data_IF_476769131964
#
_entry.id   IF_476769131964
#
_cell.length_a   1.000
_cell.length_b   1.000
_cell.length_c   1.000
_cell.angle_alpha   90.00
_cell.angle_beta   90.00
_cell.angle_gamma   90.00
#
_symmetry.space_group_name_H-M   'P 1'
#
loop_
_entity.id
_entity.type
_entity.pdbx_description
1 polymer ?
#
# COMPACT_ATOMS: atom_id res chain seq x y z
N UNK A 1 -18.21 18.76 6.43
CA UNK A 1 -17.14 18.60 6.76
C UNK A 1 -16.80 17.10 6.85
N UNK A 2 -17.09 16.09 7.01
CA UNK A 2 -16.76 15.01 7.80
C UNK A 2 -16.22 13.92 6.44
N UNK A 3 -17.23 14.31 5.33
CA UNK A 3 -17.04 13.16 3.97
C UNK A 3 -16.03 13.84 3.19
N UNK A 4 -15.49 14.71 3.77
CA UNK A 4 -14.05 15.33 2.46
C UNK A 4 -12.70 14.60 2.82
N UNK A 5 -12.59 14.15 3.60
CA UNK A 5 -11.26 13.87 4.21
C UNK A 5 -10.37 13.18 3.54
N UNK A 6 -10.71 11.73 2.99
CA UNK A 6 -9.94 10.99 2.49
C UNK A 6 -9.03 11.21 0.95
N UNK A 7 -10.15 11.82 -0.06
CA UNK A 7 -9.51 12.21 -0.98
C UNK A 7 -9.04 13.53 -0.70
N UNK A 8 -9.42 14.67 0.13
CA UNK A 8 -8.44 15.75 0.56
C UNK A 8 -7.59 16.07 1.25
N UNK A 9 -7.10 14.70 1.70
CA UNK A 9 -6.30 14.58 2.16
C UNK A 9 -4.73 14.10 1.45
N UNK A 10 -5.50 13.21 0.41
CA UNK A 10 -4.50 12.75 -0.60
C UNK A 10 -4.13 13.64 -1.72
N UNK A 11 -5.15 14.52 -2.02
CA UNK A 11 -5.34 15.76 -2.77
C UNK A 11 -4.20 16.77 -2.23
N UNK A 12 -3.91 17.00 -0.67
CA UNK A 12 -3.21 18.02 -0.12
C UNK A 12 -1.58 17.27 -0.45
N UNK A 13 -1.22 16.18 0.24
CA UNK A 13 -0.23 15.31 -0.05
C UNK A 13 0.55 15.29 -1.45
N UNK A 14 -0.29 15.27 -2.96
CA UNK A 14 0.21 15.19 -3.76
C UNK A 14 0.39 16.35 -4.48
N UNK A 15 -0.05 17.68 -3.71
CA UNK A 15 0.54 19.30 -3.76
C UNK A 15 1.69 19.55 -3.14
N UNK A 16 1.44 19.10 -2.05
CA UNK A 16 3.01 19.27 -0.84
C UNK A 16 4.14 18.63 -1.27
N UNK A 17 4.16 17.12 -1.52
CA UNK A 17 5.21 16.28 -1.57
C UNK A 17 5.31 16.00 -2.78
N UNK A 18 4.01 15.69 -4.10
CA UNK A 18 4.12 15.02 -5.46
C UNK A 18 4.10 13.85 -5.68
N UNK A 19 2.84 13.99 -6.50
CA UNK A 19 2.22 12.90 -6.89
C UNK A 19 1.91 13.26 -8.94
N UNK A 20 1.69 12.01 -9.23
CA UNK A 20 1.15 11.85 -11.05
C UNK A 20 0.33 10.91 -10.72
N UNK A 21 -0.08 11.36 -11.83
CA UNK A 21 -1.67 10.38 -12.30
C UNK A 21 -1.41 9.52 -13.34
N UNK A 22 -0.94 8.51 -13.33
CA UNK A 22 -1.09 7.27 -14.60
C UNK A 22 -1.85 6.77 -14.75
N UNK A 23 -1.84 6.25 -15.69
CA UNK A 23 -3.03 5.16 -16.32
C UNK A 23 -2.89 3.80 -15.96
N UNK A 24 -3.53 2.63 -15.57
CA UNK A 24 -3.24 1.83 -15.19
C UNK A 24 -2.43 0.70 -16.38
N UNK A 25 -2.70 0.93 -17.41
CA UNK A 25 -2.24 0.39 -18.97
C UNK A 25 -0.43 0.71 -18.76
N UNK A 26 -0.30 2.02 -18.91
CA UNK A 26 1.19 2.87 -18.60
C UNK A 26 1.81 1.90 -17.42
N UNK A 27 1.02 1.85 -16.55
CA UNK A 27 1.69 1.68 -15.07
C UNK A 27 2.18 -0.10 -15.13
N UNK A 28 1.37 -0.65 -15.95
CA UNK A 28 1.62 -1.57 -15.88
C UNK A 28 2.12 -2.62 -17.07
N UNK A 29 2.29 -1.75 -18.70
CA UNK A 29 3.33 -1.79 -18.98
C UNK A 29 4.68 -1.23 -18.60
N UNK A 30 4.84 -0.45 -17.71
CA UNK A 30 6.46 0.07 -17.18
C UNK A 30 7.13 -1.11 -16.31
N UNK A 31 5.80 -1.79 -15.73
CA UNK A 31 6.07 -2.65 -14.85
C UNK A 31 6.33 -4.36 -15.04
N UNK A 32 5.38 -4.49 -16.39
CA UNK A 32 6.18 -5.58 -16.91
C UNK A 32 7.88 -5.73 -17.58
N UNK A 33 8.40 -4.58 -17.34
CA UNK A 33 9.77 -4.12 -18.14
C UNK A 33 10.92 -4.40 -16.36
N UNK A 34 10.29 -4.24 -15.33
CA UNK A 34 10.90 -4.50 -13.78
C UNK A 34 11.14 -5.91 -13.35
N UNK A 35 12.05 -6.44 -13.16
CA UNK A 35 12.52 -7.23 -12.58
C UNK A 35 11.91 -7.27 -11.18
N UNK A 36 11.33 -8.50 -10.57
CA UNK A 36 11.15 -8.99 -8.92
C UNK A 36 12.33 -7.97 -8.01
N UNK A 37 13.67 -8.67 -8.29
CA UNK A 37 15.01 -7.88 -7.52
C UNK A 37 15.10 -6.37 -7.91
N UNK A 38 14.94 -5.35 -8.68
CA UNK A 38 14.60 -4.13 -8.76
C UNK A 38 13.19 -3.87 -7.92
N UNK A 39 12.28 -4.32 -8.69
CA UNK A 39 11.36 -3.74 -7.65
C UNK A 39 11.21 -3.80 -6.03
N UNK A 40 11.75 -5.01 -5.61
CA UNK A 40 12.38 -5.09 -3.92
C UNK A 40 13.24 -4.08 -3.61
N UNK A 41 14.20 -3.84 -4.36
CA UNK A 41 14.82 -2.95 -4.56
C UNK A 41 14.44 -1.44 -3.56
N UNK A 42 13.47 -0.90 -4.83
CA UNK A 42 12.74 0.30 -5.01
C UNK A 42 11.60 0.10 -3.89
N UNK A 43 10.88 -0.83 -3.51
CA UNK A 43 10.06 -0.81 -2.90
C UNK A 43 10.72 -0.70 -1.05
N UNK A 44 12.26 -1.11 -0.73
CA UNK A 44 12.86 -0.93 0.48
C UNK A 44 13.61 0.31 0.50
N UNK A 45 13.77 0.84 -0.54
CA UNK A 45 14.65 2.17 -0.44
C UNK A 45 14.26 3.39 -1.13
N UNK A 46 13.17 3.38 -1.38
CA UNK A 46 12.10 4.76 -1.81
C UNK A 46 10.70 4.55 -1.20
N UNK A 47 9.86 3.20 -1.91
CA UNK A 47 8.49 3.39 -1.34
C UNK A 47 8.36 2.94 0.24
N UNK A 48 9.23 2.46 1.10
CA UNK A 48 9.00 2.69 2.15
C UNK A 48 8.90 4.11 3.09
N UNK A 49 9.62 4.87 2.38
CA UNK A 49 10.09 5.72 3.58
C UNK A 49 9.03 6.68 3.08
N UNK A 50 8.29 7.05 1.27
CA UNK A 50 7.31 7.51 1.30
C UNK A 50 6.06 7.34 1.57
N UNK A 51 5.43 5.71 1.87
CA UNK A 51 4.61 5.72 2.59
C UNK A 51 4.54 5.82 4.29
N UNK A 52 5.73 5.39 5.22
CA UNK A 52 5.91 6.19 6.34
C UNK A 52 5.74 7.79 6.49
N UNK A 53 6.23 8.68 5.54
CA UNK A 53 5.95 9.70 5.41
C UNK A 53 4.82 10.57 5.15
N UNK A 54 3.84 9.91 4.34
CA UNK A 54 2.28 9.58 4.22
C UNK A 54 1.29 9.35 5.20
N UNK A 55 2.13 8.73 6.10
CA UNK A 55 1.50 7.99 6.56
C UNK A 55 1.42 9.47 8.21
N UNK A 56 2.51 9.51 8.53
CA UNK A 56 2.71 11.23 9.35
C UNK A 56 2.00 12.24 8.96
N UNK A 57 2.55 12.34 7.61
CA UNK A 57 1.88 13.31 7.26
C UNK A 57 -0.06 13.41 7.20
N UNK A 58 -0.68 12.34 7.14
CA UNK A 58 -1.98 12.66 7.71
C UNK A 58 -2.88 12.40 8.58
N UNK A 59 -2.04 11.32 9.43
CA UNK A 59 -2.10 11.12 10.58
C UNK A 59 -1.33 11.87 12.14
N UNK A 60 -0.35 12.30 11.53
CA UNK A 60 0.37 13.19 12.71
C UNK A 60 1.37 12.02 13.35
N UNK A 61 1.07 10.83 13.28
CA UNK A 61 2.04 9.98 14.00
C UNK A 61 2.02 8.34 13.20
N UNK A 62 3.03 7.27 13.18
CA UNK A 62 3.58 6.46 12.33
C UNK A 62 2.98 5.17 13.56
N UNK A 63 1.96 4.33 13.21
CA UNK A 63 1.65 3.46 14.65
C UNK A 63 1.15 2.33 13.54
N UNK A 64 0.85 0.91 13.87
CA UNK A 64 0.65 -0.13 12.62
C UNK A 64 -1.01 0.16 12.99
N UNK A 65 -1.70 1.28 13.61
CA UNK A 65 -2.92 1.34 13.40
C UNK A 65 -3.13 2.62 12.26
N UNK A 66 -2.15 3.15 12.08
CA UNK A 66 -2.56 4.77 11.08
C UNK A 66 -1.71 4.37 10.06
N UNK A 67 -1.01 3.31 9.89
CA UNK A 67 -0.18 3.13 8.73
C UNK A 67 -1.22 1.64 8.08
N UNK A 68 -2.23 1.09 8.67
CA UNK A 68 -3.03 0.45 7.56
C UNK A 68 -4.70 1.16 7.63
N UNK A 69 -4.18 2.57 8.57
CA UNK A 69 -5.45 3.29 7.85
C UNK A 69 -4.74 4.06 6.67
N UNK A 70 -3.99 4.35 6.87
CA UNK A 70 -3.40 5.33 5.54
C UNK A 70 -3.23 4.27 4.23
N UNK A 71 -2.93 2.99 4.56
CA UNK A 71 -2.96 2.00 3.56
C UNK A 71 -4.32 1.78 2.66
N UNK A 72 -5.86 1.85 3.74
CA UNK A 72 -7.20 1.47 3.16
C UNK A 72 -7.53 2.63 2.33
N UNK A 73 -6.55 4.40 3.15
CA UNK A 73 -7.27 5.53 2.32
C UNK A 73 -6.55 5.17 1.45
N UNK A 74 -5.39 4.95 0.61
CA UNK A 74 -4.37 5.16 -0.22
C UNK A 74 -5.10 3.98 -1.49
N UNK A 75 -5.80 3.05 -1.53
CA UNK A 75 -6.19 2.06 -2.01
C UNK A 75 -7.33 2.81 -2.37
N UNK A 76 -8.53 3.31 -1.54
CA UNK A 76 -9.32 4.17 -2.07
C UNK A 76 -9.44 5.26 -3.22
N UNK A 77 -8.25 6.06 -2.47
CA UNK A 77 -8.17 7.13 -3.46
C UNK A 77 -7.54 6.45 -4.73
N UNK A 78 -7.00 5.83 -4.82
CA UNK A 78 -6.22 5.03 -6.09
C UNK A 78 -7.17 4.38 -7.02
N UNK A 79 -8.91 4.10 -6.90
CA UNK A 79 -9.89 3.87 -6.85
C UNK A 79 -9.19 1.99 -7.30
N UNK A 80 -8.15 1.35 -6.41
CA UNK A 80 -8.10 0.01 -6.48
C UNK A 80 -8.71 -0.35 -5.30
N UNK A 81 -9.93 -1.45 -6.03
CA UNK A 81 -10.88 -2.13 -5.21
C UNK A 81 -10.47 -3.11 -4.59
N UNK A 82 -10.67 -3.48 -3.15
CA UNK A 82 -10.08 -4.04 -2.01
C UNK A 82 -10.93 -4.26 -1.06
N UNK A 83 -10.60 -5.74 -0.23
CA UNK A 83 -11.59 -5.53 0.73
C UNK A 83 -10.71 -5.64 1.77
N UNK A 84 -11.02 -5.39 3.13
CA UNK A 84 -10.15 -5.37 4.19
C UNK A 84 -11.04 -5.37 5.65
N UNK A 85 -10.83 -6.55 6.54
CA UNK A 85 -11.97 -7.34 7.42
C UNK A 85 -11.16 -7.60 8.64
N UNK A 86 -11.57 -6.71 9.83
CA UNK A 86 -10.79 -7.36 10.75
C UNK A 86 -11.62 -7.95 11.37
N UNK A 87 -10.83 -9.29 12.43
CA UNK A 87 -11.06 -10.41 12.44
C UNK A 87 -10.46 -10.62 13.89
N UNK A 88 -10.90 -10.25 15.03
CA UNK A 88 -10.27 -10.07 16.57
C UNK A 88 -8.69 -9.13 16.02
N UNK A 89 -7.50 -9.71 16.28
CA UNK A 89 -5.96 -8.84 16.26
C UNK A 89 -5.75 -8.95 14.78
N UNK A 90 -6.36 -9.36 13.90
CA UNK A 90 -5.59 -10.04 12.78
C UNK A 90 -6.60 -9.21 11.31
N UNK A 91 -6.01 -8.47 10.78
CA UNK A 91 -6.70 -7.76 9.48
C UNK A 91 -6.49 -8.39 8.64
N UNK A 92 -7.47 -8.50 7.66
CA UNK A 92 -7.34 -9.93 6.03
C UNK A 92 -7.99 -8.78 4.98
N UNK A 93 -6.62 -8.66 3.91
CA UNK A 93 -6.96 -7.94 2.39
C UNK A 93 -7.23 -9.01 1.55
N UNK A 94 -7.43 -8.63 0.71
CA UNK A 94 -7.91 -8.93 -0.73
C UNK A 94 -7.84 -7.97 -1.30
N UNK A 95 -6.60 -8.02 -2.26
CA UNK A 95 -6.42 -6.71 -3.00
C UNK A 95 -6.44 -6.62 -4.46
N UNK A 96 -7.13 -6.04 -5.36
CA UNK A 96 -7.56 -6.65 -6.52
C UNK A 96 -6.54 -5.07 -7.63
N UNK A 97 -5.20 -5.07 -8.06
CA UNK A 97 -4.79 -4.39 -8.57
C UNK A 97 -4.96 -4.43 -10.05
N UNK A 98 -4.70 -5.26 -10.58
CA UNK A 98 -4.46 -5.86 -11.60
C UNK A 98 -3.34 -5.14 -12.24
N UNK A 99 -2.33 -5.07 -11.65
CA UNK A 99 -1.15 -4.34 -12.22
C UNK A 99 0.49 -5.33 -12.44
N UNK A 100 0.01 -6.19 -12.08
CA UNK A 100 0.61 -7.65 -12.74
C UNK A 100 1.12 -8.02 -11.17
N UNK A 101 1.94 -9.01 -11.49
CA UNK A 101 2.77 -10.19 -10.57
C UNK A 101 3.92 -9.28 -10.03
N UNK A 102 4.62 -7.99 -10.39
CA UNK A 102 5.65 -7.11 -9.56
C UNK A 102 5.06 -6.34 -9.19
N UNK A 103 3.65 -5.88 -9.40
CA UNK A 103 2.93 -4.85 -8.25
C UNK A 103 2.62 -6.08 -7.50
N UNK A 104 1.76 -6.65 -6.96
CA UNK A 104 2.02 -7.76 -5.97
C UNK A 104 3.12 -8.20 -5.10
N UNK A 105 3.79 -8.20 -5.75
CA UNK A 105 5.30 -8.10 -5.21
C UNK A 105 5.78 -7.11 -4.31
N UNK A 106 5.61 -5.87 -5.22
CA UNK A 106 5.70 -4.79 -4.63
C UNK A 106 5.01 -4.50 -3.35
N UNK A 107 3.49 -4.77 -3.34
CA UNK A 107 2.39 -4.56 -2.31
C UNK A 107 3.12 -4.86 -0.89
N UNK A 108 3.25 -6.30 -1.05
CA UNK A 108 3.70 -7.47 0.13
C UNK A 108 5.26 -7.11 0.53
N UNK A 109 5.92 -6.49 -0.29
CA UNK A 109 7.28 -6.64 -0.03
C UNK A 109 7.33 -4.93 0.94
N UNK A 110 6.33 -4.26 0.76
CA UNK A 110 6.64 -2.57 1.23
C UNK A 110 6.04 -2.73 2.37
N UNK A 111 4.40 -3.09 2.60
CA UNK A 111 3.81 -3.61 3.49
C UNK A 111 4.51 -4.10 4.84
N UNK A 112 5.43 -5.41 4.42
CA UNK A 112 5.85 -6.23 5.31
C UNK A 112 6.69 -5.57 6.02
N UNK A 113 8.08 -4.89 4.88
CA UNK A 113 8.87 -3.72 5.77
C UNK A 113 9.13 -3.26 5.98
N UNK A 114 7.70 -2.51 6.42
CA UNK A 114 6.87 -1.28 7.55
C UNK A 114 6.32 -2.14 8.66
N UNK A 115 5.54 -3.14 8.71
CA UNK A 115 4.96 -4.09 9.45
C UNK A 115 6.12 -4.33 10.55
N UNK A 116 7.11 -4.95 10.18
CA UNK A 116 8.16 -5.30 10.73
C UNK A 116 8.75 -4.70 11.67
N UNK A 117 8.70 -3.20 11.41
CA UNK A 117 9.05 -2.36 12.50
C UNK A 117 8.39 -2.45 14.04
N UNK A 118 7.20 -2.62 13.72
CA UNK A 118 6.48 -3.21 14.92
C UNK A 118 6.20 -4.27 15.66
N UNK A 119 7.14 -5.10 14.96
CA UNK A 119 6.70 -6.41 15.38
C UNK A 119 5.28 -7.07 14.69
N UNK A 120 4.75 -6.20 13.47
CA UNK A 120 3.61 -7.26 13.11
C UNK A 120 4.38 -7.75 11.53
N UNK A 121 3.60 -8.68 10.45
CA UNK A 121 4.08 -9.30 9.43
C UNK A 121 2.85 -9.91 8.44
N UNK A 122 2.66 -9.67 7.70
CA UNK A 122 2.31 -10.45 6.96
C UNK A 122 2.11 -12.15 6.64
N UNK A 123 1.39 -12.87 6.88
CA UNK A 123 1.30 -13.98 6.46
C UNK A 123 0.16 -14.80 5.78
N UNK A 124 0.13 -16.00 4.94
CA UNK A 124 -0.89 -16.50 4.41
C UNK A 124 -1.22 -15.97 2.86
N UNK A 125 -0.11 -15.75 2.32
CA UNK A 125 -0.41 -14.45 1.47
C UNK A 125 -0.80 -15.40 0.35
N UNK A 126 -1.45 -14.65 -0.70
CA UNK A 126 -1.44 -15.36 -2.47
C UNK A 126 -1.26 -14.25 -3.07
N UNK A 127 -0.31 -14.50 -4.36
CA UNK A 127 0.06 -13.48 -5.21
C UNK A 127 -0.38 -13.98 -6.20
N UNK A 128 -1.08 -13.20 -6.95
CA UNK A 128 -1.29 -13.32 -8.86
C UNK A 128 -0.66 -12.28 -9.65
N UNK A 129 -0.95 -12.14 -11.25
CA UNK A 129 -0.92 -10.72 -11.48
C UNK A 129 -2.34 -9.98 -11.59
N UNK A 130 -3.03 -10.29 -11.00
CA UNK A 130 -4.40 -9.44 -10.35
C UNK A 130 -4.57 -9.07 -9.54
N UNK A 131 -4.13 -9.78 -8.45
CA UNK A 131 -4.74 -9.31 -6.58
C UNK A 131 -3.58 -9.78 -5.95
N UNK A 132 -3.56 -9.48 -4.64
CA UNK A 132 -2.88 -10.39 -3.69
C UNK A 132 -3.79 -10.18 -2.34
N UNK A 133 -3.76 -11.39 -1.61
CA UNK A 133 -4.24 -11.20 -0.45
C UNK A 133 -3.43 -11.67 0.66
N UNK A 134 -3.46 -11.34 1.60
CA UNK A 134 -3.00 -11.69 2.68
C UNK A 134 -3.85 -11.08 4.58
N UNK A 135 -3.00 -11.51 5.50
CA UNK A 135 -3.13 -11.45 6.92
C UNK A 135 -2.21 -11.14 7.15
N UNK A 136 -2.62 -9.87 8.23
CA UNK A 136 -1.50 -9.33 9.19
C UNK A 136 -1.78 -9.57 10.97
N UNK A 137 -0.96 -9.81 11.57
CA UNK A 137 -1.12 -10.02 12.90
C UNK A 137 0.32 -9.71 13.64
N UNK A 138 0.90 -10.08 14.68
CA UNK A 138 1.84 -10.01 15.23
C UNK A 138 2.64 -10.50 15.13
N UNK A 139 4.08 -10.64 15.15
CA UNK A 139 4.65 -12.11 15.11
C UNK A 139 4.56 -12.88 16.62
#
# INVERSE_FOLDING_TARGET
>A
GQIITKHTSWDRFAEDIGFVFLTKPFLRAILSHVSEKDMTTIAVTVCRGAMKDATIYMYGELTVDTFIKSLDSWLAASHIPFRHIKDGDTDRYVIQHELGNVFSQYLVTVINAILNEFKFRIHKQELTDQSVSFEIDKV
#
